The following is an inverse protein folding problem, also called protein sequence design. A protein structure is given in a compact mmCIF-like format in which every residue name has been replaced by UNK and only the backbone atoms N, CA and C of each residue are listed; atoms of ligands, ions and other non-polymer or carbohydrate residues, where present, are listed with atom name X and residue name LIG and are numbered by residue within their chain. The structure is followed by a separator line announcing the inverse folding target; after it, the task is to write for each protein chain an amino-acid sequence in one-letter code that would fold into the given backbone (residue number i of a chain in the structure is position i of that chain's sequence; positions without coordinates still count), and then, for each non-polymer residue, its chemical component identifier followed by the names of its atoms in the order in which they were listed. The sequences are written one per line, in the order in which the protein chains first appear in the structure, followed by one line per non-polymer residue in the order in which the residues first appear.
data_IF_392614686854
#
_entry.id   IF_392614686854
#
_cell.length_a   1.000
_cell.length_b   1.000
_cell.length_c   1.000
_cell.angle_alpha   90.00
_cell.angle_beta   90.00
_cell.angle_gamma   90.00
#
_symmetry.space_group_name_H-M   'P 1'
#
loop_
_entity.id
_entity.type
_entity.pdbx_description
1 polymer ?
#
# COMPACT_ATOMS: atom_id res chain seq x y z
N UNK A 1 -102.26 6.48 -7.26
CA UNK A 1 -101.62 5.07 -7.16
C UNK A 1 -100.25 4.53 -8.36
N UNK A 2 -100.55 4.60 -9.61
CA UNK A 2 -99.60 4.26 -10.81
C UNK A 2 -98.14 5.09 -11.20
N UNK A 3 -98.09 6.39 -10.32
CA UNK A 3 -97.34 7.51 -10.42
C UNK A 3 -95.82 6.80 -9.26
N UNK A 4 -96.81 6.94 -7.77
CA UNK A 4 -96.15 6.81 -7.17
C UNK A 4 -95.32 5.66 -7.02
N UNK A 5 -95.80 4.46 -7.09
CA UNK A 5 -94.69 3.23 -7.01
C UNK A 5 -93.62 3.36 -8.31
N UNK A 6 -93.48 3.96 -9.61
CA UNK A 6 -92.74 4.49 -10.53
C UNK A 6 -91.34 5.43 -9.88
N UNK A 7 -91.80 5.94 -8.82
CA UNK A 7 -90.81 6.75 -7.99
C UNK A 7 -90.16 6.68 -7.33
N UNK A 8 -91.03 5.47 -6.40
CA UNK A 8 -90.34 4.87 -5.84
C UNK A 8 -89.44 3.71 -6.07
N UNK A 9 -89.70 2.93 -6.89
CA UNK A 9 -88.75 2.53 -7.81
C UNK A 9 -87.15 2.95 -8.17
N UNK A 10 -87.57 4.15 -8.82
CA UNK A 10 -86.46 4.67 -9.50
C UNK A 10 -85.16 4.97 -8.17
N UNK A 11 -86.23 5.97 -6.88
CA UNK A 11 -85.45 5.19 -5.60
C UNK A 11 -84.86 4.84 -5.39
N UNK A 12 -85.23 3.33 -5.03
CA UNK A 12 -84.58 2.35 -4.93
C UNK A 12 -83.36 1.68 -5.66
N UNK A 13 -83.62 2.34 -6.79
CA UNK A 13 -82.27 1.87 -8.31
C UNK A 13 -81.13 3.15 -8.42
N UNK A 14 -81.85 3.56 -7.75
CA UNK A 14 -80.57 5.21 -7.50
C UNK A 14 -79.83 4.45 -5.58
N UNK A 15 -80.34 4.32 -4.95
CA UNK A 15 -79.73 3.83 -3.76
C UNK A 15 -79.01 2.32 -3.97
N UNK A 16 -80.02 1.73 -5.21
CA UNK A 16 -78.53 0.54 -5.10
C UNK A 16 -77.20 0.45 -5.64
N UNK A 17 -77.42 1.79 -7.28
CA UNK A 17 -76.28 2.03 -7.58
C UNK A 17 -75.28 2.85 -7.09
N UNK A 18 -75.87 3.92 -5.80
CA UNK A 18 -75.51 4.21 -4.90
C UNK A 18 -74.38 3.59 -3.72
N UNK A 19 -75.03 2.55 -3.43
CA UNK A 19 -74.32 1.63 -3.01
C UNK A 19 -73.25 0.48 -3.55
N UNK A 20 -73.70 0.33 -4.81
CA UNK A 20 -72.72 -0.38 -5.55
C UNK A 20 -71.49 0.55 -5.67
N UNK A 21 -71.62 1.76 -5.90
CA UNK A 21 -70.39 2.58 -6.20
C UNK A 21 -69.88 2.84 -5.32
N UNK A 22 -70.38 3.24 -3.64
CA UNK A 22 -69.62 3.17 -2.63
C UNK A 22 -69.11 1.47 -2.23
N UNK A 23 -69.56 0.64 -2.64
CA UNK A 23 -68.55 -0.75 -2.46
C UNK A 23 -67.03 -0.68 -3.56
N UNK A 24 -67.88 0.24 -4.99
CA UNK A 24 -66.68 -0.07 -5.43
C UNK A 24 -65.53 0.83 -5.37
N UNK A 25 -65.75 2.07 -4.51
CA UNK A 25 -64.66 2.80 -4.50
C UNK A 25 -63.75 2.38 -2.94
N UNK A 26 -64.14 1.22 -2.19
CA UNK A 26 -63.53 1.03 -1.23
C UNK A 26 -62.55 0.04 -1.54
N UNK A 27 -62.76 -0.39 -3.03
CA UNK A 27 -61.90 -1.31 -3.12
C UNK A 27 -60.59 -1.48 -4.38
N UNK A 28 -60.84 0.11 -4.44
CA UNK A 28 -59.63 0.92 -5.35
C UNK A 28 -58.45 1.70 -4.42
N UNK A 29 -57.63 0.73 -3.77
CA UNK A 29 -56.43 0.87 -2.73
C UNK A 29 -55.28 0.63 -3.86
N UNK A 30 -54.70 1.85 -4.64
CA UNK A 30 -53.72 1.93 -5.29
C UNK A 30 -52.47 1.29 -4.58
N UNK A 31 -52.93 1.47 -3.55
CA UNK A 31 -51.33 1.29 -2.42
C UNK A 31 -50.75 0.18 -2.24
N UNK A 32 -51.17 -1.15 -2.62
CA UNK A 32 -50.96 -2.51 -2.17
C UNK A 32 -50.35 -3.80 -3.24
N UNK A 33 -50.47 -3.00 -4.63
CA UNK A 33 -49.75 -4.07 -5.85
C UNK A 33 -48.55 -3.34 -5.97
N UNK A 34 -47.43 -3.10 -5.34
CA UNK A 34 -46.29 -2.90 -5.52
C UNK A 34 -45.38 -3.81 -5.28
N UNK A 35 -44.39 -4.92 -5.88
CA UNK A 35 -43.79 -5.61 -4.97
C UNK A 35 -42.95 -4.89 -3.94
N UNK A 36 -42.49 -5.49 -2.56
CA UNK A 36 -42.29 -4.95 -1.27
C UNK A 36 -40.43 -4.42 -2.28
N UNK A 37 -40.39 -3.10 -2.24
CA UNK A 37 -39.07 -2.63 -2.38
C UNK A 37 -37.96 -3.38 -1.85
N UNK A 38 -37.15 -4.36 -2.62
CA UNK A 38 -36.30 -5.04 -1.74
C UNK A 38 -35.13 -3.47 -1.03
N UNK A 39 -34.83 -3.97 0.18
CA UNK A 39 -34.34 -3.11 1.25
C UNK A 39 -33.07 -2.57 0.51
N UNK A 40 -32.81 -1.69 0.33
CA UNK A 40 -31.61 -1.39 -0.27
C UNK A 40 -29.97 -1.61 0.80
N UNK A 41 -29.49 -2.21 0.33
CA UNK A 41 -28.19 -3.34 1.42
C UNK A 41 -27.95 -1.68 2.03
N UNK A 42 -27.88 -1.48 3.47
CA UNK A 42 -27.20 -0.19 4.10
C UNK A 42 -25.62 -0.45 3.68
N UNK A 43 -25.47 0.83 2.99
CA UNK A 43 -23.89 1.00 2.64
C UNK A 43 -23.25 1.70 3.81
N UNK A 44 -22.37 0.75 4.50
CA UNK A 44 -21.24 1.07 5.03
C UNK A 44 -20.17 1.55 4.63
N UNK A 45 -19.57 2.88 5.35
CA UNK A 45 -18.27 3.65 4.92
C UNK A 45 -17.43 3.06 6.15
N UNK A 46 -16.38 2.39 5.49
CA UNK A 46 -15.31 2.08 6.07
C UNK A 46 -13.75 2.77 5.78
N UNK A 47 -13.20 3.03 7.07
CA UNK A 47 -11.52 3.65 6.93
C UNK A 47 -11.08 2.65 7.00
N UNK A 48 -10.46 2.26 6.46
CA UNK A 48 -9.01 1.01 6.18
C UNK A 48 -8.01 1.93 6.10
N UNK A 49 -6.62 1.61 7.01
CA UNK A 49 -5.40 1.86 6.26
C UNK A 49 -4.81 0.65 6.06
N UNK A 50 -4.45 0.31 4.86
CA UNK A 50 -3.65 -0.81 4.64
C UNK A 50 -2.37 -0.02 4.27
N UNK A 51 -1.24 -1.30 4.50
CA UNK A 51 0.23 -1.47 4.27
C UNK A 51 0.43 -2.13 2.58
N UNK A 52 1.16 -1.27 2.42
CA UNK A 52 2.02 -1.74 0.70
C UNK A 52 3.48 -1.55 1.18
N UNK A 53 4.31 -2.55 0.26
CA UNK A 53 5.65 -2.27 0.13
C UNK A 53 6.19 -0.70 -0.26
N UNK A 54 7.55 -0.56 0.30
CA UNK A 54 8.11 0.53 -0.13
C UNK A 54 9.05 1.39 -1.40
N UNK A 55 8.97 1.75 -2.22
CA UNK A 55 9.83 1.53 -3.79
C UNK A 55 11.25 1.89 -3.20
N UNK A 56 11.91 1.70 -1.91
CA UNK A 56 13.24 2.21 -1.76
C UNK A 56 13.85 1.28 -0.72
N UNK A 57 12.74 0.58 0.03
CA UNK A 57 13.78 -0.66 0.96
C UNK A 57 12.30 -1.82 1.03
N UNK A 58 12.62 -2.49 1.60
CA UNK A 58 12.03 -3.87 2.53
C UNK A 58 11.36 -3.84 3.24
N UNK A 59 10.23 -1.80 3.26
CA UNK A 59 9.87 -1.89 4.35
C UNK A 59 7.71 -1.64 3.99
N UNK A 60 7.27 -1.92 5.06
CA UNK A 60 5.76 -1.41 4.59
C UNK A 60 5.95 -0.04 4.98
N UNK A 61 4.81 0.41 3.95
CA UNK A 61 4.24 2.44 4.03
C UNK A 61 2.51 1.68 3.94
N UNK A 62 1.77 3.02 4.91
CA UNK A 62 0.36 2.67 5.45
C UNK A 62 0.00 3.93 4.03
N UNK A 63 -1.17 3.15 3.79
CA UNK A 63 -2.32 3.75 2.46
C UNK A 63 -3.21 3.79 2.97
N UNK A 64 -4.10 5.14 3.64
CA UNK A 64 -5.38 5.33 4.16
C UNK A 64 -6.63 5.27 2.80
N UNK A 65 -7.90 4.46 3.07
CA UNK A 65 -8.46 4.59 1.94
C UNK A 65 -9.87 4.37 2.58
N UNK A 66 -11.09 5.47 1.91
CA UNK A 66 -12.16 5.49 2.59
C UNK A 66 -12.69 4.71 1.56
N UNK A 67 -14.28 3.62 1.55
CA UNK A 67 -14.66 2.65 0.71
C UNK A 67 -15.96 2.82 1.67
N UNK A 68 -16.95 3.24 0.58
CA UNK A 68 -18.16 2.36 1.03
C UNK A 68 -18.80 1.15 0.17
N UNK A 69 -19.42 0.23 1.35
CA UNK A 69 -19.34 -1.15 0.50
C UNK A 69 -20.58 -2.15 1.69
N UNK A 70 -21.14 -2.31 0.75
CA UNK A 70 -21.98 -3.80 1.31
C UNK A 70 -22.25 -4.80 1.96
N UNK A 71 -20.73 -4.82 1.94
CA UNK A 71 -20.13 -6.09 2.40
C UNK A 71 -19.68 -5.78 4.08
N UNK A 72 -20.32 -6.83 5.26
CA UNK A 72 -20.23 -6.38 6.54
C UNK A 72 -19.16 -6.35 6.81
N UNK A 73 -18.07 -7.48 6.59
CA UNK A 73 -16.80 -8.07 6.67
C UNK A 73 -15.82 -7.25 6.37
N UNK A 74 -14.97 -6.59 7.58
CA UNK A 74 -14.47 -5.34 7.34
C UNK A 74 -12.78 -5.94 6.96
N UNK A 75 -12.47 -7.35 7.37
CA UNK A 75 -11.32 -8.21 6.95
C UNK A 75 -11.09 -8.71 5.91
N UNK A 76 -12.64 -8.94 5.27
CA UNK A 76 -12.71 -8.99 3.69
C UNK A 76 -12.31 -8.01 3.04
N UNK A 77 -13.08 -6.83 3.03
CA UNK A 77 -12.64 -5.44 2.63
C UNK A 77 -11.43 -5.28 2.66
N UNK A 78 -10.48 -5.43 3.26
CA UNK A 78 -9.10 -5.44 3.60
C UNK A 78 -8.62 -6.17 2.74
N UNK A 79 -8.70 -7.83 2.66
CA UNK A 79 -8.11 -8.26 1.82
C UNK A 79 -7.92 -7.57 0.37
N UNK A 80 -8.95 -7.82 -0.28
CA UNK A 80 -9.64 -7.36 -1.62
C UNK A 80 -8.90 -5.94 -1.98
N UNK A 81 -9.16 -4.95 -1.05
CA UNK A 81 -8.19 -3.74 -1.31
C UNK A 81 -6.89 -4.13 -1.81
N UNK A 82 -6.29 -4.78 -0.82
CA UNK A 82 -4.55 -5.31 -0.84
C UNK A 82 -4.58 -6.11 -2.29
N UNK A 83 -5.51 -7.04 -2.68
CA UNK A 83 -5.21 -7.80 -3.76
C UNK A 83 -5.38 -5.89 -5.11
N UNK A 84 -6.18 -5.53 -4.66
CA UNK A 84 -6.62 -4.59 -6.36
C UNK A 84 -5.10 -3.53 -6.11
N UNK A 85 -4.14 -3.63 -5.35
CA UNK A 85 -2.76 -3.02 -4.91
C UNK A 85 -3.21 -1.36 -4.89
N UNK A 86 -1.76 -0.81 -4.44
CA UNK A 86 -1.51 0.24 -4.04
C UNK A 86 -2.13 1.84 -4.93
N UNK A 87 -3.73 2.94 -4.46
CA UNK A 87 -3.78 4.18 -4.90
C UNK A 87 -2.87 4.48 -5.56
N UNK A 88 -1.85 4.78 -4.56
CA UNK A 88 -0.55 5.65 -4.00
C UNK A 88 0.67 5.13 -5.79
N UNK A 89 0.77 5.72 -6.62
CA UNK A 89 1.60 5.18 -7.62
C UNK A 89 3.32 5.07 -7.07
N UNK A 90 3.26 5.73 -6.33
CA UNK A 90 4.83 4.96 -5.43
C UNK A 90 4.68 4.39 -4.85
N UNK A 91 3.89 3.75 -4.22
CA UNK A 91 4.13 2.59 -3.32
C UNK A 91 3.90 1.16 -4.27
N UNK A 92 5.07 -0.15 -4.04
CA UNK A 92 4.66 -1.41 -4.53
C UNK A 92 3.51 -2.15 -4.51
N UNK A 93 2.93 -3.10 -5.04
CA UNK A 93 1.59 -4.00 -5.05
C UNK A 93 2.61 -4.57 -3.97
N UNK A 94 1.74 -5.46 -3.08
CA UNK A 94 2.45 -6.79 -2.05
C UNK A 94 1.72 -8.09 -2.48
N UNK A 95 1.02 -8.16 -3.20
CA UNK A 95 -0.04 -9.46 -3.41
C UNK A 95 -0.15 -9.31 -4.95
N UNK A 96 0.16 -10.53 -5.26
CA UNK A 96 -0.27 -11.31 -7.20
C UNK A 96 -1.69 -10.91 -7.45
N UNK A 97 -1.68 -9.96 -8.48
CA UNK A 97 -3.04 -9.41 -8.92
C UNK A 97 -4.02 -10.26 -9.11
N UNK A 98 -3.79 -12.02 -9.57
CA UNK A 98 -4.62 -13.08 -10.07
C UNK A 98 -4.88 -13.39 -8.74
N UNK A 99 -3.98 -13.27 -7.42
CA UNK A 99 -5.13 -13.88 -6.31
C UNK A 99 -6.26 -13.79 -5.85
N UNK A 100 -7.34 -14.94 -5.40
CA UNK A 100 -8.41 -14.57 -4.83
C UNK A 100 -8.76 -15.13 -3.82
N UNK A 101 -9.50 -13.96 -2.91
CA UNK A 101 -9.89 -14.07 -1.53
C UNK A 101 -10.62 -15.39 -1.79
N UNK A 102 -10.55 -16.57 -1.25
CA UNK A 102 -11.75 -18.31 -1.01
C UNK A 102 -12.77 -17.59 0.05
N UNK A 103 -11.81 -17.89 1.04
CA UNK A 103 -12.93 -17.45 2.38
C UNK A 103 -12.39 -16.31 3.61
N UNK A 104 -12.82 -15.97 4.40
CA UNK A 104 -12.24 -15.33 5.81
C UNK A 104 -12.99 -15.96 6.75
N UNK A 105 -12.40 -15.97 8.10
CA UNK A 105 -13.31 -16.05 9.43
C UNK A 105 -12.25 -15.80 10.36
N UNK A 106 -12.84 -15.30 11.55
CA UNK A 106 -11.91 -14.78 12.85
C UNK A 106 -12.53 -15.76 13.48
N UNK A 107 -11.70 -16.15 14.34
CA UNK A 107 -11.91 -17.27 15.22
C UNK A 107 -10.45 -16.96 16.81
N UNK A 108 -11.18 -16.69 18.00
CA UNK A 108 -10.43 -16.69 18.80
C UNK A 108 -9.30 -15.53 18.83
N UNK A 109 -9.33 -14.43 18.04
CA UNK A 109 -8.84 -13.20 17.73
C UNK A 109 -7.36 -13.47 17.10
N UNK A 110 -8.02 -14.84 15.99
CA UNK A 110 -6.99 -15.35 14.60
C UNK A 110 -7.80 -15.30 13.73
N UNK A 111 -7.29 -14.42 12.16
CA UNK A 111 -8.17 -14.02 11.18
C UNK A 111 -7.67 -15.44 10.51
N UNK A 112 -8.39 -16.31 9.74
CA UNK A 112 -8.27 -17.13 8.82
C UNK A 112 -8.14 -16.74 7.37
N UNK A 113 -7.43 -16.46 6.48
CA UNK A 113 -7.73 -16.27 5.15
C UNK A 113 -7.25 -17.05 4.48
N UNK A 114 -7.83 -17.62 3.67
CA UNK A 114 -8.47 -18.85 2.88
C UNK A 114 -8.14 -17.91 1.25
N UNK A 115 -6.87 -18.28 0.48
CA UNK A 115 -6.49 -17.59 -0.41
C UNK A 115 -6.60 -18.69 -2.01
N UNK A 116 -6.19 -18.34 -2.96
CA UNK A 116 -5.73 -19.01 -4.39
C UNK A 116 -4.22 -19.30 -4.29
N UNK A 117 -4.01 -20.44 -5.11
CA UNK A 117 -3.00 -20.76 -5.17
C UNK A 117 -2.09 -19.67 -5.87
N UNK A 118 -2.50 -18.25 -6.69
CA UNK A 118 -2.18 -17.68 -6.93
C UNK A 118 -1.06 -16.47 -6.19
N UNK A 119 -1.50 -16.92 -4.90
CA UNK A 119 -0.53 -15.81 -4.14
C UNK A 119 0.87 -16.41 -3.52
N UNK A 120 1.22 -17.60 -4.20
CA UNK A 120 2.61 -17.97 -3.97
C UNK A 120 3.21 -17.55 -5.01
N UNK A 121 2.61 -17.18 -6.22
CA UNK A 121 3.52 -16.87 -7.08
C UNK A 121 4.21 -15.38 -7.64
N UNK A 122 4.91 -15.19 -6.08
CA UNK A 122 5.72 -13.95 -5.89
C UNK A 122 6.59 -13.65 -6.57
N UNK A 123 7.68 -14.50 -7.02
CA UNK A 123 8.68 -14.79 -8.10
C UNK A 123 8.18 -14.17 -9.58
N UNK A 124 7.28 -13.91 -9.79
CA UNK A 124 6.75 -13.56 -11.18
C UNK A 124 6.75 -12.30 -10.91
N UNK A 125 7.09 -11.44 -9.74
CA UNK A 125 6.55 -10.26 -10.19
C UNK A 125 8.04 -9.71 -8.96
N UNK A 126 9.02 -8.74 -9.76
CA UNK A 126 10.28 -8.47 -9.95
C UNK A 126 10.65 -7.91 -8.52
N UNK A 127 9.67 -7.00 -8.09
CA UNK A 127 9.09 -6.04 -6.87
C UNK A 127 8.47 -6.58 -5.79
N UNK A 128 7.77 -7.87 -5.56
CA UNK A 128 7.33 -8.85 -4.48
C UNK A 128 8.43 -9.63 -3.49
N UNK A 129 8.58 -8.86 -2.39
CA UNK A 129 9.48 -9.45 -0.96
C UNK A 129 8.22 -10.26 -0.05
N UNK A 130 8.62 -11.66 -0.16
CA UNK A 130 8.21 -12.65 0.63
C UNK A 130 7.53 -11.96 2.16
N UNK A 131 8.30 -11.28 2.71
CA UNK A 131 8.30 -10.90 3.74
C UNK A 131 6.83 -9.52 3.47
N UNK A 132 7.14 -8.71 2.97
CA UNK A 132 6.76 -7.57 2.50
C UNK A 132 4.97 -8.25 1.82
N UNK A 133 4.75 -9.27 1.23
CA UNK A 133 3.78 -9.94 1.05
C UNK A 133 2.86 -10.25 2.47
N UNK A 134 3.67 -11.29 3.33
CA UNK A 134 2.97 -11.61 4.32
C UNK A 134 2.51 -10.19 5.04
N UNK A 135 3.17 -9.62 5.80
CA UNK A 135 2.90 -8.68 6.37
C UNK A 135 2.55 -7.40 6.09
N UNK A 136 1.90 -7.51 4.45
CA UNK A 136 1.03 -6.64 3.89
C UNK A 136 -0.10 -6.54 4.47
N UNK A 137 -0.45 -8.05 4.58
CA UNK A 137 -1.66 -8.65 5.05
C UNK A 137 -2.28 -8.68 6.25
N UNK A 138 -1.04 -9.07 6.93
CA UNK A 138 -1.44 -9.36 8.53
C UNK A 138 -1.19 -8.13 8.95
N UNK A 139 -0.36 -6.79 8.70
CA UNK A 139 -0.52 -5.57 9.40
C UNK A 139 -1.86 -4.69 9.02
N UNK A 140 -2.50 -5.41 8.09
CA UNK A 140 -3.07 -4.20 7.78
C UNK A 140 -4.40 -5.01 8.48
N UNK A 141 -4.43 -6.32 8.66
CA UNK A 141 -6.14 -7.12 9.25
C UNK A 141 -5.81 -7.01 10.28
N UNK A 142 -4.69 -6.68 10.90
CA UNK A 142 -4.46 -6.64 12.55
C UNK A 142 -4.95 -4.73 13.21
N UNK A 143 -5.28 -4.13 12.08
CA UNK A 143 -5.90 -2.58 12.49
C UNK A 143 -6.68 -2.88 12.90
N UNK A 144 -7.60 -4.44 12.37
CA UNK A 144 -8.76 -4.46 13.49
C UNK A 144 -8.74 -5.05 14.84
N UNK A 145 -9.14 -4.40 15.77
CA UNK A 145 -8.52 -4.47 17.40
C UNK A 145 -8.74 -6.06 17.97
N UNK A 146 -9.61 -6.66 17.40
CA UNK A 146 -10.57 -8.42 17.19
C UNK A 146 -9.04 -8.90 16.98
N UNK A 147 -8.44 -8.60 16.00
CA UNK A 147 -7.23 -9.43 15.55
C UNK A 147 -6.26 -9.19 15.74
N UNK A 148 -5.19 -10.65 16.61
CA UNK A 148 -4.09 -10.43 16.76
C UNK A 148 -2.92 -10.84 15.49
N UNK A 149 -3.75 -12.12 15.39
CA UNK A 149 -2.87 -12.81 13.53
C UNK A 149 -3.40 -13.39 13.11
N UNK A 150 -2.78 -13.82 11.66
CA UNK A 150 -3.20 -14.18 10.72
C UNK A 150 -2.96 -14.96 10.14
N UNK A 151 -3.80 -16.49 10.00
CA UNK A 151 -3.23 -17.65 9.96
C UNK A 151 -3.44 -17.69 8.04
N UNK A 152 -2.86 -18.13 7.02
CA UNK A 152 -2.78 -18.13 5.73
C UNK A 152 -3.42 -19.53 5.08
N UNK A 153 -4.12 -19.79 4.65
CA UNK A 153 -4.60 -21.22 4.15
C UNK A 153 -4.54 -20.92 2.20
N UNK A 154 -4.48 -21.63 1.81
CA UNK A 154 -4.08 -21.81 0.48
C UNK A 154 -4.75 -23.23 -0.13
N UNK A 155 -6.07 -22.72 -0.29
CA UNK A 155 -6.78 -23.60 -1.15
C UNK A 155 -7.35 -24.54 -0.31
N UNK A 156 -7.56 -23.88 0.81
CA UNK A 156 -7.98 -24.22 2.32
C UNK A 156 -6.76 -25.19 3.23
N UNK A 157 -5.73 -25.69 2.89
CA UNK A 157 -4.55 -26.08 3.45
C UNK A 157 -3.25 -24.89 3.72
N UNK A 158 -2.94 -25.57 4.88
CA UNK A 158 -1.33 -25.15 5.45
C UNK A 158 -0.76 -25.24 4.39
N UNK A 159 0.23 -24.24 4.09
CA UNK A 159 1.63 -24.78 3.21
C UNK A 159 2.87 -24.31 3.61
N UNK A 160 3.72 -24.80 3.01
CA UNK A 160 5.18 -24.32 3.65
C UNK A 160 5.29 -22.98 3.51
N UNK A 161 6.30 -22.20 2.73
CA UNK A 161 6.46 -20.62 2.74
C UNK A 161 6.47 -20.61 1.09
N UNK A 162 5.89 -18.95 1.11
CA UNK A 162 5.66 -18.37 -0.42
C UNK A 162 6.81 -18.87 -1.58
N UNK A 163 7.96 -18.73 -0.71
CA UNK A 163 9.08 -18.78 -1.45
C UNK A 163 10.15 -19.74 -0.35
N UNK A 164 10.94 -19.14 0.76
CA UNK A 164 11.69 -20.30 1.85
C UNK A 164 11.61 -19.47 3.24
N UNK A 165 11.28 -18.45 3.21
CA UNK A 165 11.69 -17.97 4.65
C UNK A 165 10.69 -18.21 5.49
N UNK A 166 9.74 -17.82 5.58
CA UNK A 166 8.54 -17.96 6.28
C UNK A 166 7.29 -19.06 5.78
N UNK A 167 7.42 -19.91 7.36
CA UNK A 167 6.08 -20.66 7.10
C UNK A 167 5.08 -20.49 7.50
N UNK A 168 4.12 -20.89 6.54
CA UNK A 168 2.47 -20.77 6.42
C UNK A 168 1.70 -21.18 7.46
N UNK A 169 2.57 -22.42 7.90
CA UNK A 169 1.99 -23.28 8.90
C UNK A 169 1.23 -22.63 10.08
N UNK A 170 2.11 -21.78 10.55
CA UNK A 170 1.31 -21.31 11.88
C UNK A 170 0.70 -19.80 11.81
N UNK A 171 -0.08 -18.88 12.36
CA UNK A 171 -0.04 -17.77 12.51
C UNK A 171 0.78 -16.41 12.79
N UNK A 172 0.84 -15.64 11.50
CA UNK A 172 1.78 -14.53 11.79
C UNK A 172 0.92 -13.40 12.79
N UNK A 173 2.18 -12.64 13.29
CA UNK A 173 1.40 -11.66 14.43
C UNK A 173 2.36 -10.26 13.31
N UNK A 174 1.44 -9.36 14.26
CA UNK A 174 1.58 -7.79 13.57
C UNK A 174 3.48 -7.92 13.85
N UNK A 175 3.90 -7.03 12.72
CA UNK A 175 5.46 -7.15 12.58
C UNK A 175 5.47 -5.10 12.82
N UNK A 176 5.84 -4.31 13.99
CA UNK A 176 6.68 -2.91 13.97
C UNK A 176 7.90 -2.96 12.86
N UNK A 177 8.63 -4.26 13.01
CA UNK A 177 9.74 -3.42 12.39
C UNK A 177 9.84 -3.45 10.69
N UNK A 178 9.03 -3.66 10.47
CA UNK A 178 8.43 -3.70 9.01
C UNK A 178 7.73 -2.00 8.91
N UNK A 179 7.66 -1.69 9.87
CA UNK A 179 6.91 -0.40 9.74
C UNK A 179 7.50 1.19 10.22
N UNK A 180 9.01 0.88 11.11
CA UNK A 180 9.72 1.51 11.76
C UNK A 180 10.16 2.19 10.19
N UNK A 181 10.24 3.35 9.98
CA UNK A 181 10.89 4.01 9.20
C UNK A 181 12.05 3.74 9.50
N UNK A 182 12.97 3.40 8.31
CA UNK A 182 14.29 3.09 8.11
C UNK A 182 14.99 4.29 8.47
N UNK A 183 16.12 4.70 9.23
CA UNK A 183 16.69 5.65 9.90
C UNK A 183 18.05 6.13 8.46
N UNK A 184 17.41 6.50 7.17
CA UNK A 184 18.28 6.81 6.34
C UNK A 184 19.75 7.26 6.88
N UNK A 185 20.59 7.10 6.83
CA UNK A 185 21.69 7.59 7.14
C UNK A 185 22.28 8.67 5.61
N UNK A 186 23.16 9.88 6.52
CA UNK A 186 24.08 9.99 5.92
C UNK A 186 24.88 9.18 4.56
N UNK A 187 25.22 8.17 5.36
CA UNK A 187 26.15 7.49 4.66
C UNK A 187 25.22 6.46 3.49
N UNK A 188 24.12 5.69 4.19
CA UNK A 188 23.46 5.09 3.24
C UNK A 188 23.02 6.03 1.85
N UNK A 189 22.43 7.10 1.99
CA UNK A 189 22.18 8.35 1.10
C UNK A 189 23.47 8.55 0.14
N UNK A 190 24.67 8.90 0.62
CA UNK A 190 25.70 8.75 -0.49
C UNK A 190 25.78 7.56 -1.10
N UNK A 191 25.64 6.63 -0.62
CA UNK A 191 25.82 4.88 -1.38
C UNK A 191 25.00 5.10 -2.47
N UNK A 192 24.03 5.39 -2.32
CA UNK A 192 23.19 5.33 -3.25
C UNK A 192 23.28 6.09 -4.35
N UNK A 193 23.66 7.39 -4.35
CA UNK A 193 24.24 8.68 -4.91
C UNK A 193 25.51 8.02 -5.85
N UNK A 194 26.10 6.82 -5.17
CA UNK A 194 27.24 6.60 -5.65
C UNK A 194 26.90 5.51 -7.12
N UNK A 195 25.83 4.76 -6.68
CA UNK A 195 25.32 3.79 -7.19
C UNK A 195 24.38 4.40 -8.40
N UNK A 196 23.98 5.28 -8.37
CA UNK A 196 23.91 6.42 -9.57
C UNK A 196 24.60 6.90 -10.51
N UNK A 197 25.56 7.38 -10.09
CA UNK A 197 26.64 7.76 -10.78
C UNK A 197 27.31 6.54 -11.85
N UNK A 198 27.64 5.35 -10.65
CA UNK A 198 28.40 4.09 -11.24
C UNK A 198 26.84 3.52 -12.12
N UNK A 199 26.19 3.30 -12.39
CA UNK A 199 24.84 3.10 -13.19
C UNK A 199 24.67 4.46 -14.23
N UNK A 200 25.33 5.55 -14.43
CA UNK A 200 25.67 6.63 -15.51
C UNK A 200 23.72 7.31 -15.51
N UNK A 201 23.36 6.73 -14.23
CA UNK A 201 21.95 7.30 -13.92
C UNK A 201 22.01 8.72 -13.36
N UNK A 202 22.87 9.76 -13.71
CA UNK A 202 22.92 11.46 -13.21
C UNK A 202 21.63 11.90 -13.15
N UNK A 203 20.32 12.08 -13.46
CA UNK A 203 19.27 12.95 -13.65
C UNK A 203 18.48 12.23 -12.17
N UNK A 204 19.02 11.26 -11.56
CA UNK A 204 18.60 10.55 -10.26
C UNK A 204 19.60 10.83 -9.44
N UNK A 205 21.16 10.88 -9.31
CA UNK A 205 21.72 11.39 -8.42
C UNK A 205 22.03 13.31 -8.18
N UNK A 206 21.32 14.19 -9.60
CA UNK A 206 21.50 15.13 -9.36
C UNK A 206 19.96 15.87 -8.59
N UNK A 207 19.34 14.65 -8.43
CA UNK A 207 18.11 15.19 -7.50
C UNK A 207 18.28 14.68 -6.40
N UNK A 208 19.42 14.03 -5.72
CA UNK A 208 19.67 14.09 -4.45
C UNK A 208 20.72 14.88 -3.94
N UNK A 209 20.75 16.29 -4.70
CA UNK A 209 21.72 17.45 -4.20
C UNK A 209 20.66 18.02 -3.41
N UNK A 210 21.57 19.39 -2.50
CA UNK A 210 20.59 19.92 -1.51
C UNK A 210 20.12 21.49 -2.72
N UNK A 211 19.48 21.92 -2.53
CA UNK A 211 18.46 23.13 -3.30
C UNK A 211 19.57 23.89 -3.45
N UNK A 212 20.79 24.73 -2.58
CA UNK A 212 21.80 25.60 -2.73
C UNK A 212 23.06 24.40 -3.49
N UNK A 213 23.12 23.59 -3.67
CA UNK A 213 24.10 22.70 -4.92
C UNK A 213 23.68 23.05 -6.19
N UNK A 214 22.39 22.71 -6.23
CA UNK A 214 21.34 22.88 -7.72
C UNK A 214 21.33 24.06 -8.33
N UNK A 215 21.58 25.23 -7.26
CA UNK A 215 21.20 26.40 -7.89
C UNK A 215 22.67 26.86 -7.80
N UNK A 216 23.85 26.48 -7.67
CA UNK A 216 25.61 27.04 -8.01
C UNK A 216 26.26 26.23 -9.43
N UNK A 217 25.42 24.77 -9.37
CA UNK A 217 25.96 23.65 -10.33
C UNK A 217 25.02 23.37 -11.32
N UNK A 218 25.11 23.37 -12.30
CA UNK A 218 24.06 23.19 -13.47
C UNK A 218 24.19 21.78 -13.63
N UNK A 219 22.97 20.76 -14.13
CA UNK A 219 23.37 19.69 -14.57
C UNK A 219 24.41 18.93 -15.61
N UNK A 220 24.67 19.61 -16.41
CA UNK A 220 25.77 19.46 -17.41
C UNK A 220 27.36 19.50 -16.80
N UNK A 221 27.15 20.45 -15.89
CA UNK A 221 29.11 20.47 -14.89
C UNK A 221 28.65 19.65 -14.02
N UNK A 222 27.66 19.54 -13.50
CA UNK A 222 27.23 18.16 -12.13
C UNK A 222 28.03 16.83 -13.10
N UNK A 223 27.34 16.53 -14.50
CA UNK A 223 27.44 15.42 -14.83
C UNK A 223 28.97 14.67 -15.24
N UNK A 224 29.73 16.12 -15.91
CA UNK A 224 31.29 16.22 -16.37
C UNK A 224 32.12 15.87 -14.91
N UNK A 225 31.77 16.83 -13.39
CA UNK A 225 32.53 16.44 -12.87
C UNK A 225 32.22 15.28 -12.28
N UNK A 226 31.00 14.56 -11.93
CA UNK A 226 30.87 13.30 -11.37
C UNK A 226 31.17 12.27 -12.67
N UNK A 227 30.98 12.03 -13.30
CA UNK A 227 31.67 11.40 -14.73
C UNK A 227 33.00 11.33 -14.29
N UNK A 228 33.69 11.89 -14.11
CA UNK A 228 35.67 12.05 -13.79
C UNK A 228 35.53 11.05 -12.18
N UNK A 229 35.18 11.92 -11.05
CA UNK A 229 34.83 11.69 -9.96
C UNK A 229 34.64 10.09 -9.95
N UNK A 230 34.06 9.08 -10.51
CA UNK A 230 33.53 8.02 -10.34
C UNK A 230 34.22 7.07 -11.19
N UNK A 231 35.20 7.75 -12.21
CA UNK A 231 36.20 7.44 -13.14
C UNK A 231 37.37 6.86 -11.81
N UNK A 232 37.88 7.83 -11.47
CA UNK A 232 38.30 7.81 -9.96
C UNK A 232 38.59 7.21 -9.24
N UNK A 233 37.39 6.58 -8.81
CA UNK A 233 36.99 6.04 -7.82
C UNK A 233 36.78 4.22 -8.38
N UNK A 234 37.06 4.00 -9.46
CA UNK A 234 36.51 2.74 -10.36
C UNK A 234 37.37 1.79 -9.22
N UNK A 235 38.77 1.86 -8.86
CA UNK A 235 39.62 0.62 -8.18
C UNK A 235 39.77 0.99 -7.01
N UNK A 236 38.08 1.78 -6.41
CA UNK A 236 38.60 2.25 -4.68
C UNK A 236 37.17 1.77 -4.15
N UNK A 237 37.11 1.11 -3.07
CA UNK A 237 36.10 0.65 -1.98
C UNK A 237 36.14 1.63 -0.84
N UNK A 238 34.97 1.77 -0.26
CA UNK A 238 35.02 2.64 0.84
C UNK A 238 34.98 1.66 2.44
N UNK A 239 35.93 1.83 2.87
CA UNK A 239 36.14 0.47 3.74
C UNK A 239 36.04 0.69 5.22
N UNK A 240 35.64 2.42 5.50
CA UNK A 240 35.04 2.80 6.57
C UNK A 240 34.83 4.34 6.51
N UNK A 241 33.88 4.98 7.28
CA UNK A 241 32.98 5.86 6.73
C UNK A 241 33.05 6.45 8.49
N UNK A 242 32.56 7.55 8.95
CA UNK A 242 32.09 8.45 9.85
C UNK A 242 31.61 9.41 9.89
N UNK A 243 30.40 9.95 10.38
CA UNK A 243 29.60 11.22 10.64
C UNK A 243 29.88 12.28 11.82
N UNK A 244 29.56 13.17 11.13
CA UNK A 244 29.99 14.36 12.69
C UNK A 244 28.81 15.42 12.21
N UNK A 245 27.75 15.55 13.18
CA UNK A 245 26.33 16.66 13.10
C UNK A 245 26.94 18.09 13.65
N UNK A 246 26.63 18.78 12.75
CA UNK A 246 26.58 19.98 12.69
C UNK A 246 25.44 20.78 13.22
N UNK A 247 25.37 22.36 13.69
CA UNK A 247 23.69 22.70 13.78
C UNK A 247 22.93 22.94 12.45
N UNK A 248 23.64 22.81 11.28
CA UNK A 248 22.89 23.13 10.09
C UNK A 248 23.39 21.39 9.21
N UNK A 249 24.22 21.37 9.40
CA UNK A 249 24.66 20.25 8.70
C UNK A 249 25.44 18.77 8.86
N UNK A 250 25.34 17.78 8.38
CA UNK A 250 26.33 16.57 8.60
C UNK A 250 27.31 16.29 7.53
N UNK A 251 28.64 16.00 8.03
CA UNK A 251 29.71 15.93 7.44
C UNK A 251 29.84 14.11 7.99
N UNK A 252 29.59 13.77 6.30
CA UNK A 252 30.31 11.97 6.00
C UNK A 252 31.79 12.25 5.62
N UNK A 253 32.61 11.79 6.92
CA UNK A 253 34.03 11.12 6.29
C UNK A 253 33.96 9.86 5.73
N UNK A 254 34.62 9.60 4.48
CA UNK A 254 34.94 7.95 4.17
C UNK A 254 36.42 7.97 4.06
N UNK A 255 36.95 6.76 4.06
CA UNK A 255 38.18 6.00 4.07
C UNK A 255 37.95 4.95 2.59
N UNK A 256 38.66 5.93 1.61
CA UNK A 256 38.94 4.82 0.50
C UNK A 256 40.30 4.03 0.64
N UNK A 257 40.25 2.50 0.39
CA UNK A 257 41.13 1.62 0.08
C UNK A 257 41.09 1.19 -1.36
N UNK A 258 42.23 1.09 -1.94
CA UNK A 258 42.55 0.65 -3.58
C UNK A 258 42.04 -0.61 -3.56
N UNK A 259 41.18 -1.18 -4.50
CA UNK A 259 41.11 -2.76 -4.37
C UNK A 259 42.55 -3.17 -4.48
N UNK A 260 42.86 -4.32 -3.69
CA UNK A 260 43.34 -5.47 -3.72
C UNK A 260 44.06 -6.19 -4.99
N UNK A 261 45.24 -6.26 -6.00
CA UNK A 261 45.52 -6.71 -6.86
C UNK A 261 46.77 -7.80 -6.58
N UNK A 262 46.25 -8.74 -7.64
CA UNK A 262 47.31 -10.44 -7.62
C UNK A 262 48.98 -9.75 -6.84
N UNK A 263 49.42 -8.45 -6.88
CA UNK A 263 50.65 -8.01 -7.03
C UNK A 263 51.20 -6.84 -6.23
N UNK A 264 50.16 -5.98 -5.37
CA UNK A 264 50.02 -4.93 -4.25
C UNK A 264 49.54 -5.06 -3.47
N UNK A 265 50.46 -5.59 -2.33
CA UNK A 265 50.35 -5.33 -0.67
C UNK A 265 50.09 -4.49 -0.06
N UNK A 266 50.47 -2.92 -0.37
CA UNK A 266 49.92 -1.80 0.52
C UNK A 266 49.18 -0.90 -0.66
N UNK A 267 47.52 -1.06 -0.27
CA UNK A 267 46.60 -0.56 -0.42
C UNK A 267 47.29 1.12 -0.93
N UNK A 268 47.19 2.00 -1.45
CA UNK A 268 46.76 3.29 -1.80
C UNK A 268 45.48 3.64 -1.16
N UNK A 269 45.89 4.25 0.35
CA UNK A 269 44.02 4.67 0.67
C UNK A 269 44.02 6.22 0.97
N UNK A 270 42.82 6.77 0.74
CA UNK A 270 42.90 8.23 1.01
C UNK A 270 41.10 8.39 1.11
N UNK A 271 41.34 10.12 2.39
CA UNK A 271 40.05 10.15 2.68
C UNK A 271 39.35 11.29 2.18
N UNK A 272 37.95 11.37 2.32
CA UNK A 272 37.52 12.56 1.42
C UNK A 272 36.18 13.27 2.77
N UNK A 273 35.61 14.28 2.61
CA UNK A 273 34.31 14.70 3.79
C UNK A 273 33.35 15.26 2.39
N UNK A 274 32.37 14.72 2.57
CA UNK A 274 31.17 15.26 2.22
C UNK A 274 29.94 15.88 3.34
N UNK A 275 29.83 16.98 2.70
CA UNK A 275 28.62 17.74 2.88
C UNK A 275 27.32 17.29 2.89
N UNK A 276 26.12 17.08 4.32
CA UNK A 276 25.05 16.52 3.74
C UNK A 276 24.02 17.57 4.61
N UNK A 277 22.89 17.98 4.17
CA UNK A 277 21.58 18.66 4.83
C UNK A 277 20.62 18.09 4.79
N UNK A 278 19.38 18.05 5.46
CA UNK A 278 18.62 17.22 5.96
C UNK A 278 17.25 17.92 5.57
N UNK A 279 16.51 17.88 4.55
CA UNK A 279 15.33 18.65 3.95
C UNK A 279 14.58 17.78 3.36
N UNK A 280 13.10 18.53 3.92
CA UNK A 280 11.84 17.54 3.50
C UNK A 280 11.91 16.00 4.09
N UNK A 281 12.70 15.87 4.88
CA UNK A 281 12.41 14.28 5.39
C UNK A 281 13.57 13.53 4.68
N UNK A 282 14.41 13.90 3.76
CA UNK A 282 15.63 13.56 3.24
C UNK A 282 17.18 13.96 3.47
N UNK A 283 18.00 13.19 3.62
CA UNK A 283 19.13 13.53 3.23
C UNK A 283 19.58 14.22 2.15
N UNK A 284 20.37 15.28 1.85
CA UNK A 284 20.59 15.82 0.42
C UNK A 284 21.88 16.35 0.79
N UNK A 285 22.88 15.68 -0.75
CA UNK A 285 24.21 15.99 -0.61
C UNK A 285 24.17 17.12 -1.07
N UNK A 286 25.64 18.15 -0.55
CA UNK A 286 26.08 19.37 -0.59
C UNK A 286 27.24 19.39 -2.02
N UNK A 287 27.10 19.79 -2.37
CA UNK A 287 27.90 19.44 -3.52
C UNK A 287 29.50 20.52 -3.26
N UNK A 288 30.82 19.67 -3.06
CA UNK A 288 31.96 20.68 -3.05
C UNK A 288 32.36 21.49 -4.05
N UNK A 289 31.78 22.56 -4.12
CA UNK A 289 32.05 23.39 -5.14
C UNK A 289 33.45 24.39 -4.85
#
# INVERSE_FOLDING_TARGET
MKILYKALFLLLVMITIGVSIYNYTQDFDIGYNQPPIPPVPDQTKYRLKLYFGSPRNNRLVSEERVIVSTEQQPEKLIVEELIKGPRNKTLKPSIPPETKLLSIKTIDNVCYVNLSRSFLDTYRWDLMNEAITIWSVVNSLTEIHEIQAVQFLIEGNRVGAIEKYYSLKEPFYRNEELLRKEVITPFDTFNVFLEYLRAGNYDSAYKMLSKPSIEKVDFLKFKLNMGTYIRELRDYEITKYQTQKYSSKVVLQMTYEKKPTAITYLGDEFTESWEMVFENGEWKIVMPI
#
